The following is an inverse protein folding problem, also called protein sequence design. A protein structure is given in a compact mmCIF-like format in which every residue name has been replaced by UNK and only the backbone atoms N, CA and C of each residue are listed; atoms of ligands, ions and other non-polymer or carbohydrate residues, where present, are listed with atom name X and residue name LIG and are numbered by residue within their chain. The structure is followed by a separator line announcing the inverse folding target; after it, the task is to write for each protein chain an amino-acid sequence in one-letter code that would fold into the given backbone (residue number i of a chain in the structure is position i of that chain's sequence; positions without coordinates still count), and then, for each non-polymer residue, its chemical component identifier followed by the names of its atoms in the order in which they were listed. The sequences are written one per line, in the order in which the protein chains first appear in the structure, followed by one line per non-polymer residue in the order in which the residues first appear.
data_IF_938467420375
#
_entry.id   IF_938467420375
#
_cell.length_a   1.000
_cell.length_b   1.000
_cell.length_c   1.000
_cell.angle_alpha   90.00
_cell.angle_beta   90.00
_cell.angle_gamma   90.00
#
_symmetry.space_group_name_H-M   'P 1'
#
loop_
_entity.id
_entity.type
_entity.pdbx_description
1 polymer ?
#
# COMPACT_ATOMS: atom_id res chain seq x y z
N UNK A 1 -9.35 -14.99 3.63
CA UNK A 1 -8.24 -13.60 3.73
C UNK A 1 -8.30 -12.76 2.71
N UNK A 2 -8.35 -11.30 3.30
CA UNK A 2 -8.32 -10.13 2.16
C UNK A 2 -6.96 -9.27 2.02
N UNK A 3 -6.94 -9.00 0.78
CA UNK A 3 -5.62 -7.91 0.99
C UNK A 3 -6.53 -6.70 0.19
N UNK A 4 -6.06 -5.41 0.80
CA UNK A 4 -6.21 -4.18 0.45
C UNK A 4 -4.99 -3.44 -0.70
N UNK A 5 -5.39 -3.13 -1.52
CA UNK A 5 -4.32 -1.98 -2.19
C UNK A 5 -4.78 -0.44 -2.35
N UNK A 6 -3.73 0.53 -1.90
CA UNK A 6 -4.17 1.97 -2.19
C UNK A 6 -2.72 2.02 -3.21
N UNK A 7 -3.61 2.57 -4.47
CA UNK A 7 -3.27 3.47 -5.24
C UNK A 7 -3.09 4.75 -5.14
N UNK A 8 -1.45 5.25 -5.23
CA UNK A 8 -1.45 6.24 -5.21
C UNK A 8 -1.15 7.04 -6.35
N UNK A 9 -1.80 6.48 -7.35
CA UNK A 9 -1.05 6.89 -8.49
C UNK A 9 -2.35 8.24 -8.74
N UNK A 10 -1.88 9.23 -10.19
CA UNK A 10 -3.27 10.06 -10.03
C UNK A 10 -4.05 9.43 -11.76
N UNK A 11 -3.18 8.55 -12.08
CA UNK A 11 -3.91 7.50 -13.10
C UNK A 11 -4.36 6.54 -12.81
N UNK A 12 -5.25 5.68 -13.08
CA UNK A 12 -6.36 5.19 -12.21
C UNK A 12 -6.04 3.57 -13.05
N UNK A 13 -6.13 3.70 -14.27
CA UNK A 13 -5.44 2.60 -14.76
C UNK A 13 -4.01 2.73 -15.60
N UNK A 14 -3.64 3.38 -14.15
CA UNK A 14 -1.70 3.61 -15.00
C UNK A 14 -1.00 2.07 -14.26
N UNK A 15 0.07 2.40 -15.04
CA UNK A 15 1.18 1.53 -15.15
C UNK A 15 1.52 1.08 -13.29
N UNK A 16 1.37 1.81 -12.08
CA UNK A 16 0.93 1.50 -10.73
C UNK A 16 -0.35 0.36 -10.27
N UNK A 17 -1.24 0.78 -11.06
CA UNK A 17 -2.63 -0.04 -10.96
C UNK A 17 -2.20 -1.36 -11.28
N UNK A 18 -1.70 -1.42 -12.72
CA UNK A 18 -1.27 -2.84 -13.42
C UNK A 18 -0.44 -3.23 -12.75
N UNK A 19 0.93 -2.97 -11.99
CA UNK A 19 1.91 -3.47 -11.00
C UNK A 19 1.27 -4.20 -9.88
N UNK A 20 0.33 -3.39 -9.34
CA UNK A 20 -0.56 -4.25 -8.27
C UNK A 20 -1.31 -5.76 -8.70
N UNK A 21 -2.36 -5.24 -10.27
CA UNK A 21 -2.84 -6.28 -10.54
C UNK A 21 -2.00 -7.38 -10.61
N UNK A 22 -0.93 -7.47 -11.10
CA UNK A 22 0.16 -8.34 -11.44
C UNK A 22 0.23 -9.50 -10.20
N UNK A 23 0.56 -8.68 -8.83
CA UNK A 23 0.66 -9.25 -7.42
C UNK A 23 -1.05 -9.55 -7.26
N UNK A 24 -2.12 -8.94 -7.30
CA UNK A 24 -3.51 -9.47 -7.23
C UNK A 24 -3.84 -10.77 -8.52
N UNK A 25 -3.54 -10.83 -8.85
CA UNK A 25 -3.61 -12.37 -10.43
C UNK A 25 -3.02 -13.80 -9.18
N UNK A 26 -2.03 -13.48 -8.63
CA UNK A 26 -1.39 -14.28 -7.86
C UNK A 26 -1.73 -14.64 -6.70
N UNK A 27 -2.31 -13.62 -5.75
CA UNK A 27 -3.17 -13.91 -4.43
C UNK A 27 -5.07 -14.69 -4.74
N UNK A 28 -5.44 -14.12 -5.91
CA UNK A 28 -6.59 -14.92 -6.37
C UNK A 28 -6.69 -15.72 -6.45
N UNK A 29 -5.29 -16.73 -7.33
CA UNK A 29 -5.37 -17.94 -7.75
C UNK A 29 -5.31 -18.71 -6.95
N UNK A 30 -4.62 -18.11 -5.48
CA UNK A 30 -5.23 -18.76 -3.87
C UNK A 30 -6.26 -18.90 -2.87
N UNK A 31 -7.56 -18.06 -3.58
CA UNK A 31 -8.78 -17.08 -2.95
C UNK A 31 -8.72 -16.88 -1.74
N UNK A 32 -7.66 -15.78 -2.09
CA UNK A 32 -7.72 -14.44 -1.20
C UNK A 32 -8.33 -13.17 -1.72
N UNK A 33 -9.33 -12.81 -0.99
CA UNK A 33 -9.78 -11.48 -1.56
C UNK A 33 -8.87 -10.68 -2.03
N UNK A 34 -8.88 -9.92 -3.03
CA UNK A 34 -8.39 -8.43 -3.10
C UNK A 34 -9.27 -7.21 -3.56
N UNK A 35 -8.58 -6.06 -3.17
CA UNK A 35 -9.51 -4.94 -3.30
C UNK A 35 -8.44 -3.66 -3.72
N UNK A 36 -8.70 -2.69 -4.64
CA UNK A 36 -8.07 -2.13 -5.13
C UNK A 36 -8.84 -0.40 -4.55
N UNK A 37 -8.38 -0.13 -3.27
CA UNK A 37 -8.58 1.60 -3.90
C UNK A 37 -7.58 2.69 -4.52
N UNK A 38 -8.16 3.44 -5.06
CA UNK A 38 -7.75 4.24 -5.86
C UNK A 38 -7.64 5.46 -5.16
N UNK A 39 -6.77 6.00 -4.55
CA UNK A 39 -6.60 7.76 -4.51
C UNK A 39 -6.68 8.86 -4.99
N UNK A 40 -6.38 8.54 -6.17
CA UNK A 40 -6.80 9.39 -7.47
C UNK A 40 -7.63 10.50 -7.52
N UNK A 41 -7.54 11.96 -7.34
CA UNK A 41 -8.17 13.24 -6.93
C UNK A 41 -9.15 13.30 -6.12
N UNK A 42 -8.58 12.53 -4.75
CA UNK A 42 -8.92 13.12 -3.32
C UNK A 42 -8.23 14.02 -2.68
N UNK A 43 -8.66 14.85 -1.95
CA UNK A 43 -8.28 16.38 -1.18
C UNK A 43 -8.02 15.60 0.33
N UNK A 44 -6.84 14.84 0.10
CA UNK A 44 -6.23 14.31 1.65
C UNK A 44 -5.70 15.38 2.36
N UNK A 45 -6.10 15.67 3.76
CA UNK A 45 -5.22 16.20 4.65
C UNK A 45 -4.28 15.40 5.26
N UNK A 46 -2.88 15.66 5.22
CA UNK A 46 -1.91 15.25 5.79
C UNK A 46 -2.36 15.03 7.28
N UNK A 47 -1.62 14.51 8.20
CA UNK A 47 -1.56 14.49 10.05
C UNK A 47 -1.41 15.54 10.42
N UNK A 48 -2.03 15.99 11.23
CA UNK A 48 -1.77 17.88 12.14
C UNK A 48 -1.34 17.33 13.43
N UNK A 49 -0.95 16.31 13.83
CA UNK A 49 -0.60 16.60 14.43
C UNK A 49 -1.23 16.61 16.25
N UNK A 50 -2.99 16.81 16.11
CA UNK A 50 -3.52 17.21 17.11
C UNK A 50 -3.92 16.17 18.55
N UNK A 51 -3.74 14.86 18.15
CA UNK A 51 -3.54 14.04 19.22
C UNK A 51 -4.78 13.81 19.70
N UNK A 52 -5.86 14.10 18.73
CA UNK A 52 -7.10 13.67 19.06
C UNK A 52 -7.36 12.02 18.70
N UNK A 53 -6.65 11.34 18.04
CA UNK A 53 -7.24 10.23 18.10
C UNK A 53 -6.46 9.10 19.23
N UNK A 54 -5.26 9.98 19.94
CA UNK A 54 -5.19 9.30 21.08
C UNK A 54 -6.05 9.52 22.54
N UNK A 55 -6.62 10.65 22.22
CA UNK A 55 -7.97 11.05 23.06
C UNK A 55 -9.29 10.03 22.99
N UNK A 56 -9.24 9.83 21.71
CA UNK A 56 -10.91 9.05 21.39
C UNK A 56 -10.90 7.56 21.28
N UNK A 57 -9.66 7.60 20.94
CA UNK A 57 -9.18 5.90 21.10
C UNK A 57 -10.63 5.01 20.40
N UNK A 58 -11.02 5.66 19.35
CA UNK A 58 -11.82 5.04 18.30
C UNK A 58 -11.57 4.74 16.99
N UNK A 59 -10.53 4.11 17.10
CA UNK A 59 -9.65 3.89 15.19
C UNK A 59 -10.00 4.73 14.57
N UNK A 60 -10.40 5.83 14.80
CA UNK A 60 -10.67 7.01 13.47
C UNK A 60 -9.84 8.08 13.50
N UNK A 61 -9.57 8.98 12.75
CA UNK A 61 -9.23 10.71 13.00
C UNK A 61 -10.43 11.67 13.17
N UNK A 62 -9.90 12.55 13.79
CA UNK A 62 -11.18 13.72 13.98
C UNK A 62 -11.43 14.14 12.61
N UNK A 63 -10.71 14.24 11.68
CA UNK A 63 -11.21 14.77 10.01
C UNK A 63 -12.00 13.56 9.75
N UNK A 64 -13.08 14.22 9.50
CA UNK A 64 -14.21 13.33 8.65
C UNK A 64 -14.68 14.32 7.61
N UNK A 65 -14.19 14.93 6.89
CA UNK A 65 -14.45 15.28 5.90
C UNK A 65 -13.64 14.97 4.48
N UNK A 66 -12.91 13.55 4.72
CA UNK A 66 -12.19 12.67 3.58
C UNK A 66 -12.73 11.34 4.06
N UNK A 67 -12.18 10.41 2.95
CA UNK A 67 -12.15 9.58 3.22
C UNK A 67 -11.53 8.53 3.73
N UNK A 68 -10.69 8.69 4.70
CA UNK A 68 -9.33 8.00 5.51
C UNK A 68 -9.76 7.61 5.87
N UNK A 69 -11.05 7.74 7.26
CA UNK A 69 -11.80 7.04 8.22
C UNK A 69 -11.85 5.86 7.51
N UNK A 70 -12.80 5.76 6.27
CA UNK A 70 -12.95 4.46 5.76
C UNK A 70 -11.91 3.48 5.54
N UNK A 71 -11.12 3.90 4.90
CA UNK A 71 -9.93 3.42 4.47
C UNK A 71 -9.53 2.82 5.72
N UNK A 72 -8.91 3.61 6.65
CA UNK A 72 -8.51 2.87 8.28
C UNK A 72 -9.12 1.96 8.46
N UNK A 73 -10.60 2.12 8.44
CA UNK A 73 -11.60 1.02 8.71
C UNK A 73 -11.05 -0.60 8.02
N UNK A 74 -10.84 -0.10 6.18
CA UNK A 74 -10.67 -1.55 5.69
C UNK A 74 -9.44 -2.09 5.54
N UNK A 75 -7.91 -1.20 6.22
CA UNK A 75 -6.99 -1.57 6.36
C UNK A 75 -7.39 -2.52 8.00
N UNK A 76 -7.93 -2.03 8.88
CA UNK A 76 -8.32 -2.64 9.91
C UNK A 76 -8.59 -4.38 9.80
N UNK A 77 -9.32 -4.23 8.59
CA UNK A 77 -9.98 -5.37 8.58
C UNK A 77 -9.48 -6.47 7.57
N UNK A 78 -8.81 -6.01 7.03
CA UNK A 78 -7.83 -6.69 5.68
C UNK A 78 -6.61 -7.01 6.74
N UNK A 79 -5.79 -8.39 5.98
CA UNK A 79 -5.32 -9.53 6.60
C UNK A 79 -3.99 -8.90 5.57
N UNK A 80 -4.18 -8.58 4.45
CA UNK A 80 -2.86 -7.79 3.77
C UNK A 80 -2.59 -6.80 3.70
N UNK A 81 -2.08 -5.53 3.40
CA UNK A 81 -1.97 -4.37 3.05
C UNK A 81 -0.47 -3.92 1.87
N UNK A 82 -1.28 -3.64 0.76
CA UNK A 82 -0.51 -2.76 -0.51
C UNK A 82 -0.56 -1.66 -0.31
N UNK A 83 0.73 -0.89 -0.33
CA UNK A 83 0.79 0.45 -0.34
C UNK A 83 1.79 0.60 -1.58
N UNK A 84 0.75 1.38 -2.47
CA UNK A 84 1.40 1.56 -4.13
C UNK A 84 1.28 3.08 -4.31
N UNK A 85 2.84 3.37 -5.29
CA UNK A 85 3.17 4.62 -5.39
C UNK A 85 3.52 4.38 -6.60
N UNK A 86 3.65 5.79 -7.55
CA UNK A 86 4.37 6.42 -8.22
C UNK A 86 5.46 7.05 -8.07
N UNK A 87 6.69 7.40 -8.72
CA UNK A 87 8.02 8.11 -8.33
C UNK A 87 7.64 9.50 -8.24
N UNK A 88 7.12 10.20 -7.43
CA UNK A 88 7.02 11.82 -7.45
C UNK A 88 7.87 12.36 -6.88
N UNK A 89 8.58 13.40 -7.48
CA UNK A 89 10.30 13.86 -6.84
C UNK A 89 11.05 13.13 -6.05
N UNK A 90 11.08 11.80 -6.50
CA UNK A 90 11.68 10.75 -5.35
C UNK A 90 10.66 10.39 -4.12
N UNK A 91 10.09 10.51 -3.79
CA UNK A 91 9.00 10.08 -3.27
C UNK A 91 8.00 9.50 -3.84
N UNK A 92 6.80 9.29 -2.46
CA UNK A 92 5.45 8.75 -2.61
C UNK A 92 4.51 10.07 -2.98
N UNK A 93 3.60 9.68 -3.57
CA UNK A 93 2.90 11.09 -3.86
C UNK A 93 2.24 11.62 -2.80
N UNK A 94 1.51 12.74 -2.40
CA UNK A 94 0.97 13.41 -1.69
C UNK A 94 -0.02 12.44 -0.87
N UNK A 95 -0.90 11.93 -1.52
CA UNK A 95 -2.39 11.84 -1.10
C UNK A 95 -1.55 9.89 -0.02
N UNK A 96 -0.72 9.79 -0.92
CA UNK A 96 -0.23 8.36 -0.05
C UNK A 96 0.27 8.05 1.60
N UNK A 97 1.06 9.99 1.33
CA UNK A 97 1.84 10.24 2.28
C UNK A 97 0.85 10.95 3.48
N UNK A 98 -0.07 11.27 2.92
CA UNK A 98 -1.19 11.57 3.80
C UNK A 98 -2.12 10.64 4.29
N UNK A 99 -2.35 9.83 3.68
CA UNK A 99 -2.79 8.37 4.19
C UNK A 99 -1.99 7.79 5.45
N UNK A 100 -0.80 7.42 4.69
CA UNK A 100 0.09 6.79 5.62
C UNK A 100 0.54 7.85 6.60
N UNK A 101 0.30 9.03 7.18
CA UNK A 101 0.46 9.86 8.28
C UNK A 101 -0.51 9.58 9.01
N UNK A 102 -1.78 9.58 8.73
CA UNK A 102 -3.29 9.57 9.46
C UNK A 102 -3.43 8.32 9.89
N UNK A 103 -3.20 7.02 9.34
CA UNK A 103 -3.24 5.56 9.65
C UNK A 103 -2.16 5.60 10.28
N UNK A 104 -1.09 6.04 10.15
CA UNK A 104 -0.25 4.98 11.34
C UNK A 104 -0.61 5.83 12.78
N UNK A 105 -0.59 7.33 12.95
CA UNK A 105 -1.47 8.06 14.27
C UNK A 105 -2.48 7.27 14.82
N UNK A 106 -3.35 6.92 13.68
CA UNK A 106 -4.79 6.23 14.23
C UNK A 106 -4.35 4.84 14.73
N UNK A 107 -3.29 4.30 13.92
CA UNK A 107 -3.22 2.60 14.63
C UNK A 107 -2.13 2.46 15.74
N UNK A 108 -1.53 3.45 15.81
CA UNK A 108 -0.45 3.77 17.20
C UNK A 108 -1.30 3.99 18.26
N UNK A 109 -2.66 4.84 18.21
CA UNK A 109 -3.50 5.98 19.42
C UNK A 109 -4.08 4.55 20.01
N UNK A 110 -4.40 3.69 18.86
CA UNK A 110 -5.78 2.23 18.97
C UNK A 110 -4.72 0.98 19.46
N UNK A 111 -3.62 0.95 19.73
CA UNK A 111 -2.47 -0.47 20.20
C UNK A 111 -2.19 -1.25 19.09
N UNK A 112 -1.38 -0.27 18.32
CA UNK A 112 -1.09 -0.79 17.06
C UNK A 112 -2.07 -1.97 16.07
N UNK A 113 -3.13 -1.28 15.92
CA UNK A 113 -4.16 -1.62 14.95
C UNK A 113 -3.52 -2.20 13.87
N UNK A 114 -2.70 -1.50 13.23
CA UNK A 114 -2.46 -2.73 11.98
C UNK A 114 -0.89 -3.95 12.34
N UNK A 115 -0.82 -3.97 13.57
CA UNK A 115 0.24 -4.86 13.72
C UNK A 115 0.10 -6.47 13.48
N UNK A 116 1.11 -7.43 13.35
CA UNK A 116 1.26 -8.40 12.69
C UNK A 116 0.43 -8.88 11.43
N UNK A 117 -0.10 -7.55 11.08
CA UNK A 117 -0.95 -7.71 9.31
C UNK A 117 0.22 -8.01 8.07
N UNK A 118 0.58 -8.27 7.21
CA UNK A 118 0.60 -8.68 5.96
C UNK A 118 1.22 -7.12 5.31
N UNK A 119 2.44 -6.77 5.26
CA UNK A 119 2.83 -5.17 3.97
C UNK A 119 3.34 -5.82 2.94
N UNK A 120 3.17 -5.07 1.84
CA UNK A 120 3.97 -4.93 0.76
C UNK A 120 4.06 -4.08 -0.25
N UNK A 121 5.13 -3.04 -0.77
CA UNK A 121 5.30 -2.11 -1.10
C UNK A 121 5.60 -2.44 -2.71
N UNK A 122 4.58 -1.27 -3.89
CA UNK A 122 4.64 -1.21 -5.17
C UNK A 122 5.07 -0.20 -5.53
N UNK A 123 6.16 -0.45 -6.35
CA UNK A 123 6.66 1.75 -7.12
C UNK A 123 6.29 0.88 -8.46
N UNK A 124 6.10 1.99 -9.02
CA UNK A 124 6.27 2.76 -10.15
C UNK A 124 7.11 3.89 -10.42
N UNK A 125 8.04 3.38 -11.55
CA UNK A 125 9.17 4.67 -11.88
C UNK A 125 9.49 5.01 -13.17
N UNK A 126 9.86 6.18 -13.67
CA UNK A 126 10.65 5.97 -14.87
C UNK A 126 11.70 5.52 -15.12
N UNK A 127 12.90 5.72 -14.52
CA UNK A 127 13.83 5.86 -14.59
C UNK A 127 14.95 5.57 -13.03
N UNK A 128 14.51 6.68 -12.27
CA UNK A 128 15.29 6.61 -10.68
C UNK A 128 14.28 7.10 -9.62
N UNK A 129 14.48 7.23 -8.74
CA UNK A 129 13.95 7.51 -7.69
C UNK A 129 13.39 6.59 -6.53
N UNK A 130 12.70 5.24 -7.24
CA UNK A 130 12.16 4.42 -6.83
C UNK A 130 12.75 3.29 -5.71
N UNK A 131 13.87 3.72 -5.26
CA UNK A 131 15.03 3.35 -4.05
C UNK A 131 13.69 3.72 -2.87
N UNK A 132 13.91 5.43 -2.50
CA UNK A 132 13.52 6.41 -1.83
C UNK A 132 11.94 5.93 -1.78
N UNK A 133 11.05 5.91 -2.35
CA UNK A 133 9.68 5.69 -2.70
C UNK A 133 9.57 3.86 -1.88
N UNK A 134 10.24 3.19 -2.23
CA UNK A 134 9.94 1.76 -1.86
C UNK A 134 10.12 1.96 0.15
N UNK A 135 11.30 2.41 0.41
CA UNK A 135 11.97 2.91 2.06
C UNK A 135 10.98 3.70 2.45
N UNK A 136 9.78 4.80 2.12
CA UNK A 136 8.77 5.40 2.73
C UNK A 136 7.99 4.22 3.05
N UNK A 137 7.80 3.58 1.69
CA UNK A 137 6.52 2.92 2.35
C UNK A 137 6.73 1.80 3.26
N UNK A 138 8.30 1.17 3.21
CA UNK A 138 8.63 -0.18 3.88
C UNK A 138 8.88 0.42 5.28
N UNK A 139 8.92 1.94 5.37
CA UNK A 139 9.49 2.57 6.95
C UNK A 139 8.14 2.21 7.59
N UNK A 140 6.59 2.40 6.89
CA UNK A 140 5.24 2.56 7.83
C UNK A 140 5.01 1.18 7.89
N UNK A 141 5.44 -0.09 7.05
CA UNK A 141 4.97 -1.04 7.50
C UNK A 141 5.63 -1.60 8.72
N UNK A 142 7.34 -1.31 8.96
CA UNK A 142 8.38 -1.68 10.10
C UNK A 142 7.82 -1.11 11.27
N UNK A 143 7.72 0.62 11.40
CA UNK A 143 7.04 1.12 12.40
C UNK A 143 5.49 0.78 12.84
N UNK A 144 4.82 0.12 12.08
CA UNK A 144 3.44 -0.53 12.15
C UNK A 144 3.92 -2.44 12.87
N UNK A 145 4.74 -3.06 12.54
CA UNK A 145 4.96 -4.22 13.21
C UNK A 145 4.45 -4.93 12.15
N UNK A 146 4.72 -4.77 11.00
CA UNK A 146 3.87 -5.70 9.82
C UNK A 146 5.15 -6.34 9.49
N UNK A 147 4.43 -7.71 8.79
CA UNK A 147 5.15 -8.61 8.52
C UNK A 147 5.55 -8.76 6.79
N UNK A 148 6.33 -8.13 6.47
CA UNK A 148 6.88 -8.07 4.85
C UNK A 148 7.26 -9.21 3.83
N UNK A 149 6.79 -9.62 3.11
CA UNK A 149 7.12 -11.08 2.06
C UNK A 149 8.13 -9.91 1.15
N UNK A 150 9.45 -10.71 0.93
CA UNK A 150 10.09 -9.92 0.24
C UNK A 150 9.79 -10.48 -1.58
N UNK A 151 10.79 -10.33 -2.43
CA UNK A 151 10.49 -10.86 -3.62
C UNK A 151 11.78 -11.16 -4.75
N UNK A 152 11.93 -10.89 -5.98
CA UNK A 152 12.87 -11.45 -6.82
C UNK A 152 13.70 -10.83 -6.75
N UNK A 153 13.58 -9.07 -6.63
CA UNK A 153 14.07 -8.09 -6.75
C UNK A 153 13.13 -7.35 -5.86
N UNK A 154 13.81 -5.91 -5.98
CA UNK A 154 12.94 -4.56 -4.67
C UNK A 154 11.77 -4.37 -6.01
N UNK A 155 10.44 -4.21 -5.33
CA UNK A 155 9.16 -4.22 -6.13
C UNK A 155 9.16 -2.92 -6.86
N UNK A 156 9.74 -2.91 -7.58
CA UNK A 156 9.89 -1.61 -8.75
C UNK A 156 9.55 -1.93 -9.72
N UNK A 157 8.36 -1.27 -10.81
CA UNK A 157 8.42 -1.71 -12.63
C UNK A 157 8.66 -0.35 -13.27
N UNK A 158 8.92 -0.52 -14.27
CA UNK A 158 9.55 0.60 -14.85
C UNK A 158 8.38 1.01 -15.94
N UNK A 159 8.16 2.55 -15.91
CA UNK A 159 7.07 3.22 -17.55
C UNK A 159 7.33 4.32 -17.00
N UNK A 160 6.77 4.97 -18.14
CA UNK A 160 6.37 6.44 -18.47
C UNK A 160 5.28 6.20 -18.61
N UNK A 161 4.62 6.32 -19.84
CA UNK A 161 3.29 6.39 -20.34
C UNK A 161 2.56 5.61 -20.19
N UNK A 162 1.29 5.07 -19.75
CA UNK A 162 0.83 4.08 -19.55
C UNK A 162 0.78 3.23 -20.37
N UNK A 163 0.93 2.19 -19.35
CA UNK A 163 0.93 0.90 -20.01
C UNK A 163 2.25 0.27 -20.25
N UNK A 164 3.17 1.29 -20.26
CA UNK A 164 4.50 1.14 -20.19
C UNK A 164 5.43 0.12 -19.41
N UNK A 165 4.80 -0.30 -18.09
CA UNK A 165 5.05 -1.64 -17.54
C UNK A 165 5.15 -2.57 -18.23
N UNK A 166 3.93 -3.10 -18.79
CA UNK A 166 3.97 -4.28 -19.47
C UNK A 166 4.93 -4.82 -20.76
N UNK A 167 5.77 -4.00 -21.06
CA UNK A 167 7.07 -4.10 -21.59
C UNK A 167 8.55 -4.45 -20.63
N UNK A 168 7.89 -4.28 -19.25
CA UNK A 168 8.97 -4.30 -18.42
C UNK A 168 8.87 -6.17 -17.53
N UNK A 169 9.85 -6.65 -18.52
CA UNK A 169 9.54 -8.30 -17.74
C UNK A 169 9.95 -8.80 -16.45
N UNK A 170 11.20 -7.85 -16.16
CA UNK A 170 11.59 -8.35 -14.81
C UNK A 170 10.66 -7.61 -13.86
N UNK A 171 10.21 -6.71 -13.88
CA UNK A 171 9.10 -5.68 -13.02
C UNK A 171 8.09 -6.47 -13.10
N UNK A 172 7.32 -7.06 -14.13
CA UNK A 172 6.30 -8.25 -13.94
C UNK A 172 6.25 -9.46 -13.48
N UNK A 173 7.64 -9.73 -13.30
CA UNK A 173 8.50 -11.27 -13.26
C UNK A 173 8.29 -11.04 -11.05
N UNK A 174 8.41 -9.78 -11.24
CA UNK A 174 8.98 -9.47 -9.45
C UNK A 174 7.33 -9.07 -9.01
N UNK A 175 6.83 -8.64 -9.59
CA UNK A 175 5.34 -8.48 -8.74
C UNK A 175 4.10 -9.64 -9.51
N UNK A 176 4.63 -10.57 -9.70
CA UNK A 176 4.52 -12.11 -9.69
C UNK A 176 4.76 -12.98 -8.53
N UNK A 177 5.95 -12.65 -8.27
CA UNK A 177 6.79 -13.60 -7.79
C UNK A 177 6.69 -12.70 -6.35
N UNK A 178 6.03 -11.46 -5.96
CA UNK A 178 5.70 -10.94 -4.88
C UNK A 178 3.95 -11.84 -4.55
N UNK A 179 3.66 -11.23 -5.09
CA UNK A 179 2.10 -12.03 -5.53
C UNK A 179 2.31 -13.16 -4.99
N UNK A 180 3.28 -14.43 -5.37
CA UNK A 180 3.23 -15.27 -4.61
C UNK A 180 3.83 -15.85 -3.27
N UNK A 181 4.18 -15.10 -2.96
CA UNK A 181 5.36 -15.15 -1.68
C UNK A 181 4.57 -14.33 -0.81
N UNK A 182 3.93 -13.30 -1.23
CA UNK A 182 2.94 -13.28 0.27
C UNK A 182 1.49 -13.73 0.44
N UNK A 183 1.16 -14.51 -0.75
CA UNK A 183 -0.26 -15.55 -0.83
C UNK A 183 0.29 -16.67 0.35
N UNK A 184 2.06 -17.47 0.33
CA UNK A 184 2.29 -18.40 0.54
C UNK A 184 2.28 -17.64 2.51
N UNK A 185 3.26 -16.36 2.54
CA UNK A 185 3.41 -16.23 3.61
C UNK A 185 1.78 -15.73 4.15
N UNK A 186 1.02 -15.57 3.85
CA UNK A 186 -0.48 -15.17 4.51
C UNK A 186 -1.18 -16.55 4.67
N UNK A 187 -0.89 -17.47 3.94
CA UNK A 187 -1.14 -18.81 4.73
C UNK A 187 -0.98 -19.69 5.66
N UNK A 188 -0.11 -19.27 5.71
CA UNK A 188 1.40 -19.04 7.05
C UNK A 188 0.81 -18.71 8.29
N UNK A 189 0.38 -17.44 8.23
CA UNK A 189 -0.05 -16.94 9.28
C UNK A 189 -1.96 -16.60 9.71
N UNK A 190 -2.19 -16.57 8.79
CA UNK A 190 -4.15 -16.21 8.84
C UNK A 190 -4.88 -17.87 8.27
N UNK A 191 -4.13 -18.73 7.90
CA UNK A 191 -4.69 -20.23 7.31
C UNK A 191 -4.72 -21.39 8.18
#
# INVERSE_FOLDING_TARGET
MKVIAFNGSPRKEGNTSMLVNYVFEELEKEGIETEMINLTGEKLRGCTACMKCFETQDRKCIFDDDPVNGWIAKMDEADGIILASPTYFSDVTTEMKALIDRAGFVSKANGDLLARKTGAAVVAVRRAGSIHVYDTLNHFFGISQMVVPGSSYWNMGLGLAEGDVAGDEEGIQTMRNLGKNMAWLMQKLYG
#
